data_IF_170598650799
#
_entry.id   IF_170598650799
#
_cell.length_a   1.000
_cell.length_b   1.000
_cell.length_c   1.000
_cell.angle_alpha   90.00
_cell.angle_beta   90.00
_cell.angle_gamma   90.00
#
_symmetry.space_group_name_H-M   'P 1'
#
loop_
_entity.id
_entity.type
_entity.pdbx_description
1 polymer ?
#
# COMPACT_ATOMS: atom_id res chain seq x y z
N UNK A 1 7.13 -30.79 7.18
CA UNK A 1 8.04 -31.79 7.50
C UNK A 1 7.12 -32.67 8.20
N UNK A 2 7.46 -33.92 8.42
CA UNK A 2 7.19 -34.86 9.64
C UNK A 2 8.43 -35.13 10.18
N UNK A 3 8.35 -35.06 11.15
CA UNK A 3 9.08 -35.22 12.50
C UNK A 3 10.39 -36.39 12.25
N UNK A 4 10.37 -37.06 11.42
CA UNK A 4 10.94 -38.05 11.15
C UNK A 4 12.21 -37.97 11.93
N UNK A 5 12.58 -38.74 12.83
CA UNK A 5 14.04 -38.91 13.28
C UNK A 5 14.56 -37.44 14.48
N UNK A 6 13.47 -36.90 14.77
CA UNK A 6 13.63 -36.00 15.97
C UNK A 6 13.12 -36.78 17.27
N UNK A 7 14.32 -36.82 18.09
CA UNK A 7 14.09 -37.24 19.39
C UNK A 7 13.35 -36.37 20.55
N UNK A 8 12.59 -36.83 21.13
CA UNK A 8 12.43 -35.58 22.60
C UNK A 8 13.77 -34.44 22.89
N UNK A 9 14.48 -35.52 23.49
CA UNK A 9 15.91 -34.84 23.47
C UNK A 9 16.44 -33.49 22.76
N UNK A 10 16.33 -34.34 21.10
CA UNK A 10 16.98 -33.02 20.59
C UNK A 10 15.39 -31.92 20.23
N UNK A 11 14.01 -32.43 20.56
CA UNK A 11 13.39 -31.12 20.39
C UNK A 11 13.47 -30.26 22.11
N UNK A 12 13.79 -30.56 23.04
CA UNK A 12 14.31 -29.84 24.67
C UNK A 12 15.27 -29.27 23.96
N UNK A 13 16.29 -29.81 23.45
CA UNK A 13 17.74 -29.13 23.44
C UNK A 13 17.26 -27.63 22.21
N UNK A 14 16.39 -27.94 21.24
CA UNK A 14 16.29 -26.86 20.51
C UNK A 14 15.55 -25.97 21.38
N UNK A 15 14.71 -26.28 22.29
CA UNK A 15 13.89 -25.37 22.75
C UNK A 15 14.47 -24.25 23.71
N UNK A 16 15.65 -24.87 24.22
CA UNK A 16 16.83 -24.42 25.53
C UNK A 16 17.25 -23.48 24.35
N UNK A 17 17.92 -23.74 23.34
CA UNK A 17 18.63 -23.06 22.54
C UNK A 17 17.87 -21.87 22.25
N UNK A 18 16.98 -21.85 21.41
CA UNK A 18 15.93 -20.60 21.04
C UNK A 18 15.38 -19.85 22.37
N UNK A 19 15.63 -20.16 23.34
CA UNK A 19 15.18 -19.56 24.84
C UNK A 19 16.24 -19.14 25.10
N UNK A 20 17.49 -18.96 24.83
CA UNK A 20 18.93 -17.57 25.00
C UNK A 20 18.89 -16.90 23.77
N UNK A 21 19.28 -15.48 24.29
CA UNK A 21 19.29 -14.67 23.62
C UNK A 21 20.55 -14.77 22.45
N UNK A 22 21.83 -15.29 23.14
CA UNK A 22 23.00 -15.56 22.19
C UNK A 22 22.61 -16.20 21.11
N UNK A 23 21.73 -16.93 20.59
CA UNK A 23 21.10 -17.79 19.60
C UNK A 23 20.57 -16.69 18.85
N UNK A 24 19.77 -15.68 19.27
CA UNK A 24 19.35 -14.98 18.09
C UNK A 24 20.34 -13.89 17.71
N UNK A 25 21.44 -13.54 18.58
CA UNK A 25 22.38 -12.16 18.27
C UNK A 25 23.24 -12.90 17.03
N UNK A 26 23.20 -14.54 16.95
CA UNK A 26 24.32 -15.29 16.23
C UNK A 26 24.14 -14.44 14.23
N UNK A 27 24.86 -13.76 13.72
CA UNK A 27 24.51 -13.64 12.74
C UNK A 27 24.79 -15.01 12.03
N UNK A 28 25.69 -15.58 11.74
CA UNK A 28 25.81 -16.74 10.86
C UNK A 28 24.61 -17.87 10.52
N UNK A 29 23.62 -18.06 11.77
CA UNK A 29 21.94 -18.22 12.25
C UNK A 29 21.07 -17.56 10.88
N UNK A 30 21.42 -16.57 10.91
CA UNK A 30 20.52 -15.34 10.21
C UNK A 30 20.87 -15.50 8.52
N UNK A 31 22.14 -15.55 8.25
CA UNK A 31 23.06 -15.62 7.27
C UNK A 31 22.12 -17.69 6.61
N UNK A 32 22.41 -18.39 7.51
CA UNK A 32 21.91 -19.53 7.04
C UNK A 32 20.50 -19.95 6.68
N UNK A 33 19.81 -19.01 7.58
CA UNK A 33 18.30 -19.29 7.17
C UNK A 33 17.73 -18.16 6.16
N UNK A 34 17.93 -16.62 5.92
CA UNK A 34 18.12 -16.38 4.62
C UNK A 34 18.51 -17.15 3.56
N UNK A 35 19.46 -17.97 3.33
CA UNK A 35 20.16 -18.53 1.99
C UNK A 35 19.32 -19.88 1.78
N UNK A 36 18.82 -20.41 3.02
CA UNK A 36 17.54 -21.27 2.71
C UNK A 36 16.73 -20.94 1.97
N UNK A 37 15.93 -19.95 2.14
CA UNK A 37 14.82 -19.43 1.33
C UNK A 37 14.88 -18.79 0.12
N UNK A 38 13.71 -19.27 -0.49
CA UNK A 38 14.13 -18.80 -2.13
C UNK A 38 13.58 -17.33 -2.38
N UNK A 39 14.28 -17.13 -3.30
CA UNK A 39 14.73 -15.24 -3.41
C UNK A 39 13.47 -14.31 -3.42
N UNK A 40 12.03 -15.09 -3.09
CA UNK A 40 10.86 -14.48 -3.40
C UNK A 40 9.82 -14.37 -1.90
N UNK A 41 10.97 -14.99 -1.30
CA UNK A 41 9.57 -15.55 0.06
C UNK A 41 9.68 -13.92 1.45
N UNK A 42 11.20 -13.60 1.44
CA UNK A 42 10.96 -12.26 2.09
C UNK A 42 10.25 -11.25 0.90
N UNK A 43 10.98 -11.02 -0.24
CA UNK A 43 10.19 -9.98 -0.92
C UNK A 43 10.84 -10.50 -2.97
N UNK A 44 10.25 -10.08 -3.31
CA UNK A 44 10.99 -9.87 -5.27
C UNK A 44 12.24 -9.10 -5.09
N UNK A 45 12.86 -8.50 -4.54
CA UNK A 45 14.10 -8.18 -4.23
C UNK A 45 15.02 -8.54 -3.25
N UNK A 46 14.96 -9.20 -2.74
CA UNK A 46 15.89 -10.50 -1.18
C UNK A 46 17.10 -10.55 -1.76
N UNK A 47 17.42 -10.79 -3.26
CA UNK A 47 19.15 -10.42 -3.38
C UNK A 47 20.25 -9.05 -3.35
N UNK A 48 19.10 -8.22 -3.14
CA UNK A 48 19.78 -6.77 -3.34
C UNK A 48 19.16 -6.08 -2.12
N UNK A 49 18.50 -6.85 -1.43
CA UNK A 49 18.25 -6.23 0.44
C UNK A 49 19.83 -5.97 1.19
N UNK A 50 19.54 -5.27 1.73
CA UNK A 50 20.81 -5.04 3.20
C UNK A 50 20.69 -5.57 3.97
N UNK A 51 22.16 -6.75 4.11
CA UNK A 51 21.73 -7.61 5.44
C UNK A 51 20.70 -7.34 6.36
N UNK A 52 20.45 -6.16 7.13
CA UNK A 52 19.72 -5.54 7.78
C UNK A 52 18.38 -5.52 7.54
N UNK A 53 18.12 -5.30 6.40
CA UNK A 53 16.68 -5.53 6.46
C UNK A 53 16.04 -6.82 6.27
N UNK A 54 17.17 -7.48 5.52
CA UNK A 54 17.24 -8.70 5.73
C UNK A 54 16.29 -9.93 6.78
N UNK A 55 17.92 -9.29 7.52
CA UNK A 55 17.23 -10.01 9.33
C UNK A 55 15.90 -9.28 9.83
N UNK A 56 15.29 -8.00 9.78
CA UNK A 56 14.54 -7.43 10.31
C UNK A 56 13.19 -8.50 9.82
N UNK A 57 12.84 -8.20 8.07
CA UNK A 57 11.96 -9.09 7.65
C UNK A 57 12.41 -10.86 8.13
N UNK A 58 13.10 -11.41 8.27
CA UNK A 58 13.32 -12.49 9.12
C UNK A 58 12.53 -12.49 10.35
N UNK A 59 13.18 -12.02 11.16
CA UNK A 59 12.99 -11.80 12.46
C UNK A 59 11.22 -11.75 12.89
N UNK A 60 10.78 -10.51 12.27
CA UNK A 60 9.66 -9.90 12.18
C UNK A 60 8.34 -10.67 11.50
N UNK A 61 8.52 -10.89 10.75
CA UNK A 61 7.30 -11.59 9.72
C UNK A 61 7.59 -12.84 9.50
N UNK A 62 8.59 -13.61 9.09
CA UNK A 62 9.05 -15.26 9.06
C UNK A 62 8.79 -16.06 10.35
N UNK A 63 9.62 -15.30 11.36
CA UNK A 63 9.87 -16.24 12.67
C UNK A 63 9.03 -15.78 13.58
N UNK A 64 8.46 -14.76 13.67
CA UNK A 64 7.94 -14.48 14.36
C UNK A 64 8.35 -14.67 16.12
N UNK A 65 9.85 -13.62 16.20
CA UNK A 65 10.79 -14.19 16.96
C UNK A 65 9.62 -13.66 18.60
N UNK A 66 9.09 -12.72 18.59
CA UNK A 66 8.64 -11.87 19.64
C UNK A 66 7.37 -13.06 19.98
N UNK A 67 6.57 -13.94 18.71
CA UNK A 67 5.54 -14.74 19.24
C UNK A 67 5.94 -15.40 19.95
N UNK A 68 7.37 -16.38 19.46
CA UNK A 68 8.19 -17.24 19.75
C UNK A 68 8.48 -17.56 20.74
N UNK A 69 8.99 -16.20 21.93
CA UNK A 69 9.43 -16.09 22.68
C UNK A 69 8.42 -15.60 23.51
N UNK A 70 7.50 -15.08 23.67
CA UNK A 70 6.05 -15.11 24.41
C UNK A 70 5.38 -16.90 24.74
N UNK A 71 5.57 -17.44 23.77
CA UNK A 71 4.78 -18.70 23.62
C UNK A 71 6.21 -19.55 24.64
N UNK A 72 7.81 -19.09 24.68
CA UNK A 72 8.41 -19.87 25.64
C UNK A 72 8.23 -19.90 26.70
N UNK A 73 8.11 -18.30 27.39
CA UNK A 73 7.80 -17.50 28.71
C UNK A 73 6.76 -17.98 29.16
N UNK A 74 5.96 -18.79 28.51
CA UNK A 74 4.31 -19.11 29.10
C UNK A 74 3.65 -17.99 29.51
N UNK A 75 3.38 -17.04 28.43
CA UNK A 75 2.93 -16.02 28.17
C UNK A 75 3.49 -15.06 29.53
N UNK A 76 4.07 -14.30 29.93
CA UNK A 76 4.91 -13.27 30.11
C UNK A 76 5.45 -12.12 29.06
N UNK A 77 5.15 -11.02 29.65
CA UNK A 77 5.67 -9.89 28.88
C UNK A 77 7.53 -9.54 29.05
N UNK A 78 7.72 -10.37 30.19
CA UNK A 78 9.68 -10.55 30.55
C UNK A 78 10.21 -11.20 29.84
N UNK A 79 10.20 -10.99 28.26
CA UNK A 79 11.29 -11.50 27.40
C UNK A 79 12.21 -10.51 27.34
N UNK A 80 13.37 -10.70 27.00
CA UNK A 80 14.05 -9.38 26.85
C UNK A 80 13.80 -8.74 26.10
N UNK A 81 13.88 -7.49 26.93
CA UNK A 81 13.82 -6.04 26.85
C UNK A 81 14.77 -5.72 26.07
N UNK A 82 15.15 -5.79 24.66
CA UNK A 82 16.64 -5.57 24.34
C UNK A 82 16.90 -6.50 23.32
N UNK A 83 16.19 -7.65 22.76
CA UNK A 83 16.48 -8.60 21.70
C UNK A 83 16.18 -7.85 20.41
N UNK A 84 14.91 -7.19 20.29
CA UNK A 84 14.61 -5.75 19.10
C UNK A 84 15.45 -4.70 19.24
N UNK A 85 15.86 -4.30 19.83
CA UNK A 85 16.31 -3.29 20.53
C UNK A 85 18.05 -3.69 20.44
N UNK A 86 18.39 -4.49 20.55
CA UNK A 86 19.77 -4.75 20.73
C UNK A 86 19.83 -5.69 19.07
N UNK A 87 19.13 -6.54 18.62
CA UNK A 87 19.44 -6.60 17.10
C UNK A 87 19.06 -5.10 16.47
N UNK A 88 17.96 -4.32 16.87
CA UNK A 88 17.84 -3.05 16.19
C UNK A 88 18.92 -2.17 16.57
N UNK A 89 19.86 -2.34 17.43
CA UNK A 89 21.51 -1.81 17.60
C UNK A 89 22.29 -2.04 16.86
N UNK A 90 22.21 -3.27 16.70
CA UNK A 90 23.42 -4.09 16.12
C UNK A 90 22.91 -3.44 14.56
N UNK A 91 22.07 -3.48 14.14
CA UNK A 91 21.30 -3.17 12.56
C UNK A 91 21.44 -2.04 12.03
N UNK A 92 21.32 -0.95 13.16
CA UNK A 92 21.44 0.46 13.38
C UNK A 92 22.83 0.77 13.59
N UNK A 93 23.73 0.07 14.18
CA UNK A 93 25.38 0.09 14.13
C UNK A 93 26.02 -0.36 12.82
N UNK A 94 25.51 -0.91 11.71
CA UNK A 94 26.03 -1.88 10.66
C UNK A 94 25.47 -0.69 9.43
N UNK A 95 24.51 0.32 9.58
CA UNK A 95 24.29 1.64 9.02
C UNK A 95 25.04 2.56 8.73
N UNK A 96 25.73 2.29 7.25
CA UNK A 96 27.22 3.21 7.04
C UNK A 96 26.33 4.88 6.95
N UNK A 97 27.02 5.35 8.02
CA UNK A 97 26.74 6.67 8.70
C UNK A 97 27.21 7.39 7.47
N UNK A 98 27.88 7.67 6.34
CA UNK A 98 28.29 8.22 5.17
C UNK A 98 27.43 8.45 4.06
N UNK A 99 26.60 7.59 3.83
CA UNK A 99 25.50 7.43 2.86
C UNK A 99 24.01 8.62 3.14
N UNK A 100 24.18 9.87 2.82
CA UNK A 100 22.77 10.41 3.38
C UNK A 100 21.27 9.30 2.84
N UNK A 101 20.65 9.08 3.86
CA UNK A 101 19.70 7.89 2.82
C UNK A 101 18.92 9.35 2.50
N UNK A 102 18.19 8.93 1.15
CA UNK A 102 17.28 9.52 0.68
C UNK A 102 16.23 10.22 1.67
N UNK A 103 16.03 10.72 1.52
CA UNK A 103 15.09 11.86 2.71
C UNK A 103 13.97 11.33 2.62
N UNK A 104 13.37 10.27 4.19
CA UNK A 104 12.96 9.57 4.40
C UNK A 104 11.08 9.68 3.70
N UNK A 105 10.84 10.70 3.25
CA UNK A 105 9.80 11.27 2.76
C UNK A 105 9.74 12.51 1.13
N UNK A 106 10.68 12.15 0.93
CA UNK A 106 10.70 12.16 -1.18
C UNK A 106 9.89 11.02 -1.58
N UNK A 107 8.54 11.57 -2.49
CA UNK A 107 7.85 10.80 -3.09
C UNK A 107 9.00 10.33 -4.50
N UNK A 108 9.00 9.03 -4.73
CA UNK A 108 9.05 8.30 -6.02
C UNK A 108 8.67 8.83 -7.42
N UNK A 109 7.27 9.08 -7.44
CA UNK A 109 6.92 9.96 -8.44
C UNK A 109 5.71 11.18 -7.45
N UNK A 110 5.84 12.41 -8.32
CA UNK A 110 5.20 13.63 -8.07
C UNK A 110 4.50 13.73 -8.83
N UNK A 111 2.93 14.16 -8.24
CA UNK A 111 1.23 14.40 -9.46
C UNK A 111 1.97 15.64 -10.50
N UNK A 112 1.62 15.71 -11.51
CA UNK A 112 1.98 16.83 -12.27
C UNK A 112 0.87 17.33 -12.51
N UNK A 113 -0.34 17.32 -12.15
CA UNK A 113 -1.87 18.25 -11.83
C UNK A 113 -1.88 19.01 -10.27
N UNK A 114 -2.10 20.21 -10.43
CA UNK A 114 -2.21 20.91 -9.28
C UNK A 114 -3.06 20.23 -7.63
N UNK A 115 -2.19 19.69 -6.76
CA UNK A 115 -3.65 19.14 -5.52
C UNK A 115 -3.77 20.37 -5.27
N UNK A 116 -5.44 19.91 -4.64
CA UNK A 116 -6.00 20.88 -3.89
C UNK A 116 -6.38 19.57 -2.47
N UNK A 117 -6.01 20.76 -1.40
CA UNK A 117 -6.70 19.87 -0.16
C UNK A 117 -8.61 20.40 0.22
N UNK A 118 -9.21 19.08 0.55
CA UNK A 118 -10.56 19.52 1.10
C UNK A 118 -10.46 19.27 2.72
N UNK A 119 -11.04 20.33 3.46
CA UNK A 119 -10.66 20.02 4.71
C UNK A 119 -12.36 20.46 5.53
N UNK A 120 -12.81 20.70 4.54
CA UNK A 120 -14.14 21.47 5.82
C UNK A 120 -15.20 21.14 4.42
N UNK A 121 -16.57 20.98 4.80
CA UNK A 121 -17.98 21.10 4.02
C UNK A 121 -17.96 21.58 2.86
N UNK A 122 -17.59 23.36 3.32
CA UNK A 122 -17.42 24.41 2.05
C UNK A 122 -16.70 24.31 1.26
N UNK A 123 -15.63 23.71 1.00
CA UNK A 123 -14.68 23.36 0.25
C UNK A 123 -14.94 22.23 -0.45
N UNK A 124 -15.47 20.47 0.27
CA UNK A 124 -16.16 19.92 -0.59
C UNK A 124 -17.35 20.01 -1.27
N UNK A 125 -18.28 20.99 -0.62
CA UNK A 125 -18.95 21.41 -1.57
C UNK A 125 -18.76 21.85 -3.57
N UNK A 126 -18.06 23.13 -3.12
CA UNK A 126 -17.26 23.88 -4.16
C UNK A 126 -16.64 22.95 -5.13
N UNK A 127 -15.57 22.17 -4.38
CA UNK A 127 -14.83 20.85 -5.12
C UNK A 127 -15.65 20.47 -6.38
N UNK A 128 -16.89 19.55 -5.68
CA UNK A 128 -17.94 18.75 -5.93
C UNK A 128 -18.89 19.46 -7.02
N UNK A 129 -19.12 20.38 -7.01
CA UNK A 129 -20.16 21.38 -8.09
C UNK A 129 -18.97 21.81 -9.05
N UNK A 130 -18.01 22.03 -9.14
CA UNK A 130 -16.33 22.52 -10.12
C UNK A 130 -16.26 20.80 -10.79
N UNK A 131 -15.88 19.85 -10.50
CA UNK A 131 -15.89 18.87 -11.05
C UNK A 131 -17.06 18.13 -11.67
N UNK A 132 -18.35 18.62 -10.98
CA UNK A 132 -19.62 18.10 -11.51
C UNK A 132 -19.47 18.80 -13.15
N UNK A 133 -18.80 19.56 -13.41
CA UNK A 133 -18.54 20.51 -14.77
C UNK A 133 -17.82 19.23 -15.77
N UNK A 134 -17.41 18.98 -15.25
CA UNK A 134 -16.14 18.23 -16.21
C UNK A 134 -16.63 16.75 -16.58
N UNK A 135 -17.04 16.14 -17.75
CA UNK A 135 -17.43 14.71 -18.43
C UNK A 135 -16.95 13.43 -17.62
N UNK A 136 -15.65 13.87 -17.06
CA UNK A 136 -15.27 12.91 -16.38
C UNK A 136 -14.40 12.68 -14.93
N UNK A 137 -14.61 11.94 -13.93
CA UNK A 137 -13.41 12.32 -13.05
C UNK A 137 -13.38 10.85 -12.12
N UNK A 138 -12.00 10.82 -11.92
CA UNK A 138 -11.37 9.86 -11.58
C UNK A 138 -11.21 10.00 -10.15
N UNK A 139 -12.06 8.39 -9.66
CA UNK A 139 -11.97 8.68 -7.92
C UNK A 139 -11.14 7.33 -7.64
N UNK A 140 -10.26 7.31 -6.61
CA UNK A 140 -9.97 6.42 -5.36
C UNK A 140 -10.63 6.55 -4.11
N UNK A 141 -10.58 5.79 -2.99
CA UNK A 141 -10.75 5.61 -1.40
C UNK A 141 -9.17 5.34 -0.88
N UNK A 142 -8.81 6.15 0.23
CA UNK A 142 -8.09 5.18 1.37
C UNK A 142 -8.71 5.00 2.37
N UNK A 143 -9.00 3.62 3.33
CA UNK A 143 -9.29 3.46 4.32
C UNK A 143 -8.75 2.53 5.12
N UNK A 144 -9.28 2.80 6.53
CA UNK A 144 -8.39 1.64 7.81
C UNK A 144 -8.32 0.13 7.41
N UNK A 145 -7.25 -0.30 7.50
CA UNK A 145 -7.12 -1.87 6.86
C UNK A 145 -7.88 -2.79 7.27
N UNK A 146 -8.49 -2.42 8.92
CA UNK A 146 -9.40 -3.54 9.74
C UNK A 146 -10.92 -3.41 9.42
N UNK A 147 -11.50 -2.08 9.17
CA UNK A 147 -13.05 -1.74 9.74
C UNK A 147 -13.24 -1.16 8.34
N UNK A 148 -12.46 -1.00 7.54
CA UNK A 148 -12.14 -0.24 6.33
C UNK A 148 -12.98 0.69 6.24
N UNK A 149 -13.04 1.69 7.26
CA UNK A 149 -13.69 3.28 7.54
C UNK A 149 -12.93 3.73 6.34
N UNK A 150 -13.73 4.74 5.74
CA UNK A 150 -12.76 5.85 4.88
C UNK A 150 -12.04 6.59 5.74
N UNK A 151 -10.73 7.55 5.11
CA UNK A 151 -9.96 7.84 5.53
C UNK A 151 -9.77 8.87 5.05
N UNK A 152 -9.51 8.96 3.43
CA UNK A 152 -8.79 9.53 2.21
C UNK A 152 -10.03 9.69 1.24
N UNK A 153 -10.70 10.80 0.02
CA UNK A 153 -11.01 10.21 -1.23
C UNK A 153 -10.46 11.02 -2.20
N UNK A 154 -9.85 10.44 -3.44
CA UNK A 154 -9.57 11.58 -4.49
C UNK A 154 -10.07 11.47 -5.58
N UNK A 155 -10.01 12.61 -6.08
CA UNK A 155 -10.50 13.07 -6.97
C UNK A 155 -9.84 13.85 -7.96
N UNK A 156 -9.70 13.40 -9.26
CA UNK A 156 -9.38 14.05 -10.57
C UNK A 156 -10.23 14.67 -11.60
N UNK A 157 -10.25 15.96 -11.44
CA UNK A 157 -10.73 16.37 -12.71
C UNK A 157 -10.00 16.36 -13.99
N UNK A 158 -10.47 17.35 -15.07
CA UNK A 158 -8.97 18.36 -16.04
C UNK A 158 -8.23 19.05 -15.27
N UNK A 159 -8.50 19.51 -14.50
CA UNK A 159 -7.63 20.56 -14.21
C UNK A 159 -6.68 20.48 -12.95
N UNK A 160 -7.04 19.96 -11.85
CA UNK A 160 -6.52 19.68 -10.27
C UNK A 160 -7.10 18.05 -9.62
N UNK A 161 -6.30 18.07 -9.19
CA UNK A 161 -6.64 16.14 -7.72
C UNK A 161 -7.33 17.24 -6.36
N UNK A 162 -8.07 16.86 -5.96
CA UNK A 162 -8.64 17.32 -5.01
C UNK A 162 -8.30 15.57 -3.72
N UNK A 163 -7.66 16.10 -2.71
CA UNK A 163 -7.51 15.15 -1.66
C UNK A 163 -8.36 15.24 -0.59
N UNK A 164 -9.99 14.63 -0.65
CA UNK A 164 -11.13 15.22 0.35
C UNK A 164 -10.78 14.25 1.54
N UNK A 165 -10.52 14.88 2.97
CA UNK A 165 -10.39 14.51 4.29
C UNK A 165 -11.55 14.26 4.70
N UNK A 166 -11.78 12.76 4.77
CA UNK A 166 -12.77 12.34 5.08
C UNK A 166 -13.18 12.18 6.46
N UNK A 167 -12.25 12.29 7.11
CA UNK A 167 -12.07 12.27 8.25
C UNK A 167 -12.41 14.08 9.46
N UNK A 168 -12.27 15.10 8.75
CA UNK A 168 -12.45 16.06 8.47
C UNK A 168 -13.65 16.77 8.34
N UNK A 169 -14.08 16.19 6.96
CA UNK A 169 -15.54 16.63 6.33
C UNK A 169 -16.87 15.89 7.06
N UNK A 170 -17.52 16.61 7.73
CA UNK A 170 -18.77 16.54 8.37
C UNK A 170 -19.81 15.91 7.59
N UNK A 171 -20.34 16.62 6.35
CA UNK A 171 -20.99 16.10 5.13
C UNK A 171 -20.52 15.77 3.97
N UNK A 172 -20.62 14.61 3.54
CA UNK A 172 -20.44 13.70 2.27
C UNK A 172 -21.52 13.88 1.03
N UNK A 173 -22.65 14.56 1.65
CA UNK A 173 -23.78 14.93 0.48
C UNK A 173 -23.03 15.33 -0.63
N UNK A 174 -22.57 16.26 -1.11
CA UNK A 174 -22.11 16.66 -1.93
C UNK A 174 -21.06 15.74 -2.93
N UNK A 175 -20.56 15.10 -2.22
CA UNK A 175 -19.78 14.10 -2.73
C UNK A 175 -21.07 12.96 -3.78
N UNK A 176 -22.01 12.48 -2.96
CA UNK A 176 -22.96 11.66 -3.07
C UNK A 176 -23.76 12.12 -4.47
N UNK A 177 -23.73 13.53 -4.20
CA UNK A 177 -23.91 13.97 -5.45
C UNK A 177 -23.55 13.94 -6.93
N UNK A 178 -22.31 14.06 -6.48
CA UNK A 178 -21.47 14.24 -7.44
C UNK A 178 -20.82 12.46 -8.45
N UNK A 179 -20.97 11.87 -7.28
CA UNK A 179 -20.82 9.86 -7.60
C UNK A 179 -22.24 9.31 -8.36
N UNK A 180 -23.48 10.17 -7.79
CA UNK A 180 -24.48 9.23 -7.98
C UNK A 180 -24.95 9.81 -9.41
N UNK A 181 -24.23 11.20 -9.78
CA UNK A 181 -24.80 11.82 -11.24
C UNK A 181 -23.97 11.11 -12.24
N UNK A 182 -25.36 10.49 -13.11
CA UNK A 182 -25.25 9.60 -14.64
C UNK A 182 -24.45 10.50 -15.66
N UNK A 183 -24.45 12.02 -15.67
CA UNK A 183 -23.51 12.48 -16.85
C UNK A 183 -22.80 12.80 -16.14
N UNK A 184 -21.80 12.55 -15.37
CA UNK A 184 -20.63 12.48 -14.67
C UNK A 184 -19.94 11.13 -15.02
N UNK A 185 -18.94 10.83 -15.80
CA UNK A 185 -18.38 9.59 -15.94
C UNK A 185 -17.31 9.28 -14.70
N UNK A 186 -17.71 8.24 -13.72
CA UNK A 186 -16.26 8.05 -12.67
C UNK A 186 -15.07 6.84 -13.63
N UNK A 187 -14.23 7.28 -13.32
CA UNK A 187 -13.06 6.27 -13.36
C UNK A 187 -13.08 6.18 -12.40
N UNK A 188 -12.50 4.45 -12.58
CA UNK A 188 -11.90 3.91 -11.38
C UNK A 188 -11.33 2.89 -11.48
N UNK A 189 -10.24 2.27 -10.45
CA UNK A 189 -9.97 0.97 -11.62
C UNK A 189 -10.52 0.18 -9.98
N UNK A 190 -11.39 -1.45 -10.70
CA UNK A 190 -11.59 -2.25 -9.82
C UNK A 190 -12.61 -1.70 -8.69
N UNK A 191 -13.85 -1.06 -9.26
CA UNK A 191 -14.94 -0.53 -8.67
C UNK A 191 -15.56 -0.93 -7.32
N UNK A 192 -15.35 -2.34 -7.63
CA UNK A 192 -16.19 -2.96 -6.43
C UNK A 192 -15.94 -2.75 -5.31
N UNK A 193 -14.72 -1.95 -5.42
CA UNK A 193 -13.72 -1.72 -3.44
C UNK A 193 -14.92 -0.65 -3.08
N UNK A 194 -14.54 0.61 -4.24
CA UNK A 194 -15.37 2.01 -3.84
C UNK A 194 -16.89 1.62 -3.58
N UNK A 195 -17.37 0.85 -4.64
CA UNK A 195 -18.31 1.07 -4.10
C UNK A 195 -18.84 0.39 -2.72
N UNK A 196 -18.46 -1.05 -2.35
CA UNK A 196 -18.43 -1.22 -0.98
C UNK A 196 -18.22 -0.41 -0.11
N UNK A 197 -17.13 0.52 0.00
CA UNK A 197 -16.87 2.01 0.79
C UNK A 197 -17.91 2.45 1.41
N UNK A 198 -18.04 3.04 -0.18
CA UNK A 198 -19.03 4.86 -0.32
C UNK A 198 -19.91 3.90 0.06
N UNK A 199 -20.93 2.74 -0.25
CA UNK A 199 -22.23 2.53 0.55
C UNK A 199 -22.67 2.49 1.58
N UNK A 200 -21.52 1.96 2.62
CA UNK A 200 -21.58 2.01 3.83
C UNK A 200 -22.06 3.72 4.86
N UNK A 201 -21.69 4.41 3.38
CA UNK A 201 -22.05 5.78 3.81
C UNK A 201 -23.21 6.36 2.98
N UNK A 202 -23.91 5.43 2.43
CA UNK A 202 -25.03 5.86 1.75
C UNK A 202 -24.91 6.30 0.21
N UNK A 203 -23.49 6.13 -0.07
CA UNK A 203 -23.33 6.98 -1.44
C UNK A 203 -23.03 5.70 -2.76
N UNK A 204 -23.98 6.26 -3.68
CA UNK A 204 -23.86 4.98 -4.59
C UNK A 204 -23.28 5.69 -5.75
N UNK A 205 -22.58 5.21 -6.34
CA UNK A 205 -21.37 5.29 -7.63
C UNK A 205 -22.06 5.16 -9.11
N UNK A 206 -22.31 6.02 -9.95
CA UNK A 206 -23.42 5.58 -11.45
C UNK A 206 -22.14 5.53 -12.30
N UNK A 207 -22.83 5.16 -13.60
CA UNK A 207 -21.99 5.69 -15.29
C UNK A 207 -20.34 5.64 -14.75
N UNK A 208 -20.01 4.32 -14.43
CA UNK A 208 -18.38 4.27 -14.04
C UNK A 208 -17.77 3.47 -15.21
N UNK A 209 -16.73 4.33 -15.66
CA UNK A 209 -15.67 3.32 -16.37
C UNK A 209 -14.46 2.37 -15.35
N UNK A 210 -14.51 0.84 -15.62
CA UNK A 210 -13.71 0.61 -14.70
C UNK A 210 -12.24 0.06 -15.53
N UNK A 211 -10.96 0.58 -15.06
CA UNK A 211 -9.99 0.93 -16.03
C UNK A 211 -9.36 -1.01 -15.64
N UNK A 212 -9.41 -1.17 -14.81
CA UNK A 212 -9.41 -3.10 -14.68
C UNK A 212 -10.37 -3.88 -15.42
N UNK A 213 -11.63 -3.57 -15.88
CA UNK A 213 -12.54 -4.47 -16.14
C UNK A 213 -12.27 -3.84 -17.92
N UNK A 214 -11.67 -2.67 -18.52
CA UNK A 214 -11.37 -2.05 -19.56
C UNK A 214 -9.66 -2.48 -19.80
N UNK A 215 -8.84 -2.87 -19.32
CA UNK A 215 -7.51 -3.30 -19.05
C UNK A 215 -8.01 -4.67 -19.78
N UNK A 216 -8.74 -5.94 -18.83
CA UNK A 216 -8.63 -6.89 -19.55
C UNK A 216 -9.63 -7.42 -20.64
N UNK A 217 -10.60 -6.61 -20.83
CA UNK A 217 -11.29 -6.48 -22.50
C UNK A 217 -10.00 -5.97 -23.73
N UNK A 218 -9.42 -4.75 -23.31
CA UNK A 218 -8.47 -4.89 -24.41
C UNK A 218 -7.28 -5.76 -24.68
N UNK A 219 -6.73 -6.35 -23.80
CA UNK A 219 -5.39 -7.13 -23.46
C UNK A 219 -5.87 -8.48 -23.42
N UNK A 220 -6.57 -8.92 -23.18
CA UNK A 220 -7.39 -10.77 -22.39
C UNK A 220 -6.40 -10.72 -21.76
N UNK A 221 -6.20 -12.32 -21.54
CA UNK A 221 -5.17 -12.62 -20.53
C UNK A 221 -3.43 -12.18 -20.36
N UNK A 222 -2.92 -11.22 -19.45
CA UNK A 222 -1.52 -10.50 -19.57
C UNK A 222 -0.72 -11.52 -18.42
N UNK A 223 0.34 -11.71 -18.95
CA UNK A 223 1.32 -11.82 -17.72
C UNK A 223 1.49 -10.61 -16.50
N UNK A 224 1.75 -11.03 -15.17
CA UNK A 224 1.65 -9.77 -14.39
C UNK A 224 0.04 -8.93 -14.05
N UNK A 225 -1.03 -9.88 -14.89
CA UNK A 225 -2.24 -9.39 -14.59
C UNK A 225 -2.78 -7.88 -15.07
N UNK A 226 -3.93 -7.26 -14.28
CA UNK A 226 -4.47 -6.01 -14.61
C UNK A 226 -4.42 -5.44 -13.03
N UNK A 227 -3.72 -5.60 -12.70
CA UNK A 227 -3.73 -4.24 -11.01
C UNK A 227 -3.05 -3.32 -11.90
N UNK A 228 -3.68 -2.29 -11.08
CA UNK A 228 -3.22 -0.49 -11.38
C UNK A 228 -1.70 -1.00 -11.93
N UNK A 229 -0.74 -0.81 -10.73
CA UNK A 229 0.58 -1.14 -11.24
C UNK A 229 1.03 -1.83 -12.55
N UNK A 230 1.03 -3.06 -12.82
CA UNK A 230 0.95 -3.61 -13.70
C UNK A 230 0.37 -3.13 -15.16
N UNK A 231 -1.05 -2.47 -15.42
CA UNK A 231 -1.63 -1.43 -15.96
C UNK A 231 -0.56 -0.26 -16.08
N UNK A 232 -0.05 0.81 -15.38
CA UNK A 232 0.49 1.30 -15.65
C UNK A 232 2.08 1.34 -16.18
N UNK A 233 2.70 -0.19 -15.88
CA UNK A 233 3.98 -0.58 -16.22
C UNK A 233 3.91 -0.59 -17.99
N UNK A 234 2.64 -1.42 -18.21
CA UNK A 234 2.52 -1.70 -19.31
C UNK A 234 2.14 -0.46 -20.35
N UNK A 235 1.13 0.15 -19.83
CA UNK A 235 0.44 1.14 -21.22
C UNK A 235 1.25 2.45 -20.67
N UNK A 236 1.90 2.78 -19.81
CA UNK A 236 2.45 4.07 -19.54
C UNK A 236 4.23 3.94 -19.07
N UNK A 237 5.04 3.15 -19.15
CA UNK A 237 5.80 2.66 -18.74
C UNK A 237 6.65 3.17 -17.46
N UNK A 238 5.12 3.68 -16.83
CA UNK A 238 5.22 3.66 -14.93
C UNK A 238 5.32 2.55 -14.49
N UNK A 239 6.40 2.93 -13.73
CA UNK A 239 6.56 1.98 -12.14
C UNK A 239 5.58 2.32 -11.28
N UNK A 240 4.78 2.01 -10.17
CA UNK A 240 3.82 2.41 -9.08
C UNK A 240 4.53 1.88 -7.52
N UNK A 241 4.67 2.59 -7.07
CA UNK A 241 5.08 2.29 -5.70
C UNK A 241 3.91 2.23 -5.20
N UNK A 242 4.20 0.98 -4.34
CA UNK A 242 2.74 0.34 -3.25
C UNK A 242 2.72 0.22 -1.98
N UNK A 243 4.23 1.00 -1.69
CA UNK A 243 4.64 1.26 -0.27
C UNK A 243 3.06 2.06 0.59
N UNK A 244 2.28 2.19 0.24
CA UNK A 244 1.69 3.27 1.19
C UNK A 244 -0.27 2.65 1.59
N UNK A 245 0.29 1.85 0.20
CA UNK A 245 -1.20 1.22 0.35
C UNK A 245 -1.96 0.32 1.11
N UNK A 246 -0.49 0.21 2.48
CA UNK A 246 -1.19 -0.44 3.76
C UNK A 246 -0.78 0.47 4.76
N UNK A 247 -0.37 1.75 4.29
CA UNK A 247 -0.11 2.95 5.55
C UNK A 247 -1.07 3.10 6.20
N UNK A 248 -1.27 3.29 8.32
CA UNK A 248 -1.60 4.34 8.36
C UNK A 248 -2.54 5.83 7.93
N UNK A 249 -3.32 5.44 7.07
CA UNK A 249 -4.18 6.48 6.62
C UNK A 249 -5.31 7.47 7.61
N UNK A 250 -5.04 7.42 9.29
CA UNK A 250 -5.81 8.33 9.66
C UNK A 250 -5.18 9.31 10.70
N UNK A 251 -3.39 8.69 10.25
CA UNK A 251 -2.27 10.05 10.65
C UNK A 251 -2.65 11.54 10.48
N UNK A 252 -2.61 12.55 10.67
CA UNK A 252 -2.65 13.66 9.98
C UNK A 252 -1.43 14.62 11.12
N UNK A 253 -0.74 15.57 10.07
CA UNK A 253 -1.01 15.30 8.98
C UNK A 253 -0.52 14.08 7.83
N UNK A 254 -1.01 13.91 7.03
CA UNK A 254 -0.32 12.80 5.92
C UNK A 254 1.23 13.38 5.54
N UNK A 255 1.77 12.07 5.47
CA UNK A 255 2.68 12.50 4.52
C UNK A 255 3.33 12.89 3.59
N UNK A 256 4.34 13.66 3.01
CA UNK A 256 4.09 13.91 1.58
C UNK A 256 4.14 12.75 0.50
N UNK A 257 4.64 11.55 1.03
CA UNK A 257 4.56 10.13 0.31
C UNK A 257 3.36 9.45 0.08
N UNK A 258 2.32 9.75 1.03
CA UNK A 258 1.32 9.28 1.38
C UNK A 258 0.45 10.22 0.28
N UNK A 259 0.74 11.94 0.17
CA UNK A 259 -0.21 12.78 -0.20
C UNK A 259 -0.14 12.79 -2.43
N UNK A 260 1.18 12.29 -2.72
CA UNK A 260 2.17 12.11 -3.30
C UNK A 260 1.54 10.78 -3.82
N UNK A 261 1.78 9.57 -3.46
CA UNK A 261 1.07 8.46 -3.46
C UNK A 261 -0.59 8.64 -4.08
N UNK A 262 -1.26 8.93 -3.20
CA UNK A 262 -2.96 9.20 -3.47
C UNK A 262 -3.35 10.14 -4.60
N UNK A 263 -2.30 11.16 -4.39
CA UNK A 263 -2.51 11.76 -5.96
C UNK A 263 -2.49 11.20 -7.03
N UNK A 264 -1.15 10.40 -7.55
CA UNK A 264 -0.85 9.69 -8.35
C UNK A 264 -2.19 8.78 -8.76
N UNK A 265 -2.49 7.65 -7.64
CA UNK A 265 -3.44 6.81 -7.90
C UNK A 265 -4.56 7.59 -8.86
N UNK A 266 -5.20 8.50 -8.85
CA UNK A 266 -6.23 9.05 -9.56
C UNK A 266 -5.73 9.86 -10.65
N UNK A 267 -4.53 10.07 -10.55
CA UNK A 267 -4.24 10.64 -12.03
C UNK A 267 -3.67 9.80 -13.23
N UNK A 268 -3.05 8.83 -12.44
CA UNK A 268 -3.15 7.80 -13.60
C UNK A 268 -4.18 6.85 -14.34
N UNK A 269 -5.26 6.53 -13.45
CA UNK A 269 -6.26 6.75 -14.05
C UNK A 269 -6.92 7.25 -15.12
N UNK A 270 -6.76 8.85 -15.33
CA UNK A 270 -6.98 9.46 -16.26
C UNK A 270 -6.13 9.00 -17.22
N UNK A 271 -4.96 9.52 -17.28
CA UNK A 271 -3.77 9.16 -17.91
C UNK A 271 -4.17 7.58 -18.99
N UNK A 272 -4.26 6.70 -17.97
CA UNK A 272 -4.54 4.97 -19.07
C UNK A 272 -6.00 5.72 -19.54
N UNK A 273 -7.10 6.19 -19.43
CA UNK A 273 -8.24 5.90 -20.49
C UNK A 273 -7.73 6.73 -21.44
N UNK A 274 -6.89 7.77 -21.25
CA UNK A 274 -6.32 8.96 -22.86
C UNK A 274 -5.66 7.62 -23.85
N UNK A 275 -4.91 6.51 -23.21
CA UNK A 275 -4.25 5.38 -23.71
C UNK A 275 -5.73 4.77 -24.22
N UNK A 276 -6.50 4.49 -23.49
CA UNK A 276 -7.68 3.35 -23.77
C UNK A 276 -8.12 3.80 -24.58
N UNK A 277 -8.47 5.21 -25.12
CA UNK A 277 -9.08 5.36 -26.44
C UNK A 277 -8.77 6.01 -27.76
N UNK A 278 -7.32 6.05 -27.42
CA UNK A 278 -6.32 6.12 -28.80
C UNK A 278 -6.64 4.80 -29.52
N UNK A 279 -6.35 3.42 -28.80
CA UNK A 279 -6.11 2.18 -28.73
C UNK A 279 -7.78 1.82 -29.95
N UNK A 280 -8.51 2.15 -29.00
CA UNK A 280 -9.96 2.22 -29.64
C UNK A 280 -10.30 2.91 -30.97
N UNK A 281 -9.56 4.17 -31.38
CA UNK A 281 -10.11 4.94 -31.96
C UNK A 281 -9.13 4.44 -33.47
N UNK A 282 -8.01 3.39 -33.59
CA UNK A 282 -7.18 2.64 -34.54
C UNK A 282 -7.99 1.42 -35.30
N UNK A 283 -9.08 1.34 -34.89
CA UNK A 283 -9.47 0.50 -35.37
C UNK A 283 -11.16 0.52 -35.72
N UNK A 284 -10.71 0.91 -37.07
CA UNK A 284 -11.88 1.41 -38.28
C UNK A 284 -11.27 0.61 -39.89
#
# INVERSE_FOLDING_TARGET
>A
VRAEGISERDFRAAVAAISELEFWENDKLWEEVGQSLPNYRLSKFQSLMPPWVEREMLGEYLLDVEGAWRWLSGGTDEGPKGVTEALARAVRAERPEDQPAPPEDVPSLVPTMPVRWVRSDAELAAVCAELGQAEQVALDVETTLRTRALCLVQLAGPEFIALIDALEVSDLAPLGALLGNPGVQKIIHNASFERSVLGKYGIAIENVLDTLVRSRELRGKVEGGHSLKAVCARELGIEVDKAEQVSDWTRRPLTRRQEAYAAMDVELLVRLVEVFRSVTGTVR
#
